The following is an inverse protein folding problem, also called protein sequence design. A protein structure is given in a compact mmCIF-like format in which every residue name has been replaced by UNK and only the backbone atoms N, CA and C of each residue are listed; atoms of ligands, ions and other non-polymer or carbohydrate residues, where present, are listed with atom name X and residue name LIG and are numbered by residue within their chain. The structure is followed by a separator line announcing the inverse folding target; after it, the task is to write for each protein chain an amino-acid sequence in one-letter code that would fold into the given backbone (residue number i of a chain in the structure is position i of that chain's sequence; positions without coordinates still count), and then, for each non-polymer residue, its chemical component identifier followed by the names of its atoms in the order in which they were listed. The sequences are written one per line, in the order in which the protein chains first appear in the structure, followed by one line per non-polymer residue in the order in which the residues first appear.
data_IF_809333564184
#
_entry.id   IF_809333564184
#
_cell.length_a   1.000
_cell.length_b   1.000
_cell.length_c   1.000
_cell.angle_alpha   90.00
_cell.angle_beta   90.00
_cell.angle_gamma   90.00
#
_symmetry.space_group_name_H-M   'P 1'
#
loop_
_entity.id
_entity.type
_entity.pdbx_description
1 polymer ?
#
# COMPACT_ATOMS: atom_id res chain seq x y z
N UNK A 1 -16.74 9.42 -8.52
CA UNK A 1 -16.57 8.14 -8.89
C UNK A 1 -17.07 8.36 -10.56
N UNK A 2 -15.70 7.33 -11.00
CA UNK A 2 -16.14 6.92 -12.45
C UNK A 2 -17.06 5.50 -12.90
N UNK A 3 -17.62 5.79 -14.08
CA UNK A 3 -18.47 4.34 -14.24
C UNK A 3 -18.40 4.25 -15.26
N UNK A 4 -17.99 2.87 -16.10
CA UNK A 4 -17.77 2.53 -17.20
C UNK A 4 -18.81 2.49 -18.12
N UNK A 5 -20.25 2.27 -17.69
CA UNK A 5 -21.51 2.22 -17.71
C UNK A 5 -22.19 3.26 -18.78
N UNK A 6 -21.80 4.37 -17.88
CA UNK A 6 -22.04 6.01 -18.22
C UNK A 6 -21.79 5.84 -19.90
N UNK A 7 -22.76 6.82 -20.41
CA UNK A 7 -22.79 7.24 -21.62
C UNK A 7 -21.86 8.18 -22.06
N UNK A 8 -20.69 8.63 -21.13
CA UNK A 8 -18.62 9.11 -21.20
C UNK A 8 -18.32 8.22 -20.82
N UNK A 9 -17.42 8.27 -22.25
CA UNK A 9 -16.18 7.61 -22.25
C UNK A 9 -15.53 8.09 -20.65
N UNK A 10 -15.03 6.79 -20.33
CA UNK A 10 -13.75 6.98 -18.95
C UNK A 10 -13.04 7.71 -18.73
N UNK A 11 -12.39 8.12 -19.88
CA UNK A 11 -11.42 9.48 -20.52
C UNK A 11 -11.59 10.56 -20.03
N UNK A 12 -13.44 10.96 -20.60
CA UNK A 12 -14.16 12.63 -20.47
C UNK A 12 -14.32 12.50 -19.32
N UNK A 13 -14.89 11.25 -18.01
CA UNK A 13 -15.05 11.34 -16.76
C UNK A 13 -13.64 11.73 -16.03
N UNK A 14 -13.07 11.19 -16.22
CA UNK A 14 -11.55 11.58 -15.57
C UNK A 14 -11.50 12.97 -15.75
N UNK A 15 -11.09 13.43 -16.85
CA UNK A 15 -10.77 14.86 -17.75
C UNK A 15 -12.07 15.71 -16.21
N UNK A 16 -13.07 15.37 -16.67
CA UNK A 16 -14.42 16.51 -15.13
C UNK A 16 -13.98 16.28 -14.44
N UNK A 17 -13.26 15.20 -14.00
CA UNK A 17 -13.15 14.87 -12.45
C UNK A 17 -11.44 15.58 -11.87
N UNK A 18 -11.04 15.67 -12.98
CA UNK A 18 -9.27 16.04 -12.71
C UNK A 18 -9.00 15.31 -12.75
N UNK A 19 -9.02 13.73 -12.59
CA UNK A 19 -8.09 12.60 -12.40
C UNK A 19 -6.98 12.38 -13.08
N UNK A 20 -6.04 12.07 -12.99
CA UNK A 20 -4.63 11.71 -13.75
C UNK A 20 -5.08 10.10 -14.51
N UNK A 21 -4.71 9.87 -15.63
CA UNK A 21 -5.09 8.36 -16.46
C UNK A 21 -4.56 7.48 -15.68
N UNK A 22 -3.98 7.86 -15.02
CA UNK A 22 -3.70 6.57 -13.89
C UNK A 22 -4.08 5.74 -13.33
N UNK A 23 -5.37 7.06 -12.20
CA UNK A 23 -5.63 6.57 -11.01
C UNK A 23 -7.05 6.06 -11.58
N UNK A 24 -7.24 6.64 -12.79
CA UNK A 24 -8.32 5.52 -13.55
C UNK A 24 -8.69 4.13 -13.52
N UNK A 25 -7.37 3.69 -13.96
CA UNK A 25 -7.66 2.19 -14.39
C UNK A 25 -6.66 1.69 -13.10
N UNK A 26 -6.35 2.21 -11.83
CA UNK A 26 -6.06 1.77 -10.72
C UNK A 26 -7.15 1.39 -9.92
N UNK A 27 -7.73 0.59 -9.91
CA UNK A 27 -9.28 -0.36 -8.83
C UNK A 27 -8.46 -0.07 -7.55
N UNK A 28 -9.07 0.37 -6.68
CA UNK A 28 -8.71 0.49 -4.92
C UNK A 28 -8.46 -1.28 -4.91
N UNK A 29 -7.62 -2.13 -4.31
CA UNK A 29 -7.33 -3.36 -3.99
C UNK A 29 -7.40 -3.20 -2.58
N UNK A 30 -8.82 -4.11 -2.12
CA UNK A 30 -8.39 -4.37 -0.35
C UNK A 30 -7.12 -4.58 -0.46
N UNK A 31 -6.53 -4.06 1.15
CA UNK A 31 -5.57 -4.45 1.36
C UNK A 31 -4.94 -5.56 2.36
N UNK A 32 -4.90 -6.84 2.44
CA UNK A 32 -5.16 -7.95 3.44
C UNK A 32 -4.57 -7.53 5.16
N UNK A 33 -5.52 -8.13 6.00
CA UNK A 33 -5.21 -7.46 7.29
C UNK A 33 -3.71 -7.93 7.78
N UNK A 34 -2.71 -8.50 7.25
CA UNK A 34 -1.48 -8.87 7.55
C UNK A 34 -0.48 -7.94 6.91
N UNK A 35 -1.10 -7.10 5.82
CA UNK A 35 -0.35 -6.26 5.42
C UNK A 35 -1.05 -4.91 5.86
N UNK A 36 -2.24 -4.69 6.34
CA UNK A 36 -2.11 -3.59 7.11
C UNK A 36 -1.87 -3.82 8.22
N UNK A 37 -1.45 -4.62 9.25
CA UNK A 37 -0.79 -4.71 10.48
C UNK A 37 0.76 -4.15 10.15
N UNK A 38 1.43 -5.19 8.99
CA UNK A 38 3.04 -4.33 8.52
C UNK A 38 2.81 -3.17 8.58
N UNK A 39 1.98 -2.14 7.69
CA UNK A 39 2.23 -0.89 7.55
C UNK A 39 1.87 0.23 8.64
N UNK A 40 0.93 -0.38 9.70
CA UNK A 40 0.91 0.17 11.04
C UNK A 40 2.25 -0.15 11.58
N UNK A 41 2.85 -1.17 11.98
CA UNK A 41 4.07 -1.20 12.38
C UNK A 41 5.11 -0.66 12.28
N UNK A 42 5.17 -0.09 10.51
CA UNK A 42 5.92 0.66 10.09
C UNK A 42 5.90 1.70 10.46
N UNK A 43 4.88 2.41 10.22
CA UNK A 43 4.43 3.62 10.90
C UNK A 43 4.93 3.72 12.10
N UNK A 44 4.30 2.89 13.16
CA UNK A 44 5.02 3.45 14.84
C UNK A 44 6.31 3.34 14.72
N UNK A 45 7.16 2.60 14.19
CA UNK A 45 8.52 2.34 13.84
C UNK A 45 8.61 3.59 13.74
N UNK A 46 8.31 4.42 12.56
CA UNK A 46 8.83 5.33 12.12
C UNK A 46 8.49 6.77 12.80
N UNK A 47 7.48 6.79 13.50
CA UNK A 47 6.88 7.82 14.45
C UNK A 47 8.54 7.50 16.27
N UNK A 48 8.22 6.44 16.48
CA UNK A 48 9.62 5.89 17.65
C UNK A 48 11.14 5.93 17.01
N UNK A 49 11.44 6.17 15.52
CA UNK A 49 12.29 6.13 15.21
C UNK A 49 12.45 7.25 13.38
N UNK A 50 12.39 8.61 13.85
CA UNK A 50 12.39 9.48 11.99
C UNK A 50 12.90 9.67 12.00
N UNK A 51 14.49 8.70 12.37
CA UNK A 51 15.68 9.06 11.13
C UNK A 51 15.55 7.66 10.59
N UNK A 52 15.13 6.72 10.98
CA UNK A 52 14.84 5.40 9.95
C UNK A 52 14.33 5.42 9.25
N UNK A 53 15.29 5.35 7.75
CA UNK A 53 14.80 5.23 6.61
C UNK A 53 14.58 3.57 6.55
N UNK A 54 14.02 2.99 5.13
CA UNK A 54 13.37 1.90 4.29
C UNK A 54 13.94 0.63 4.63
N UNK A 55 15.57 1.10 4.72
CA UNK A 55 16.37 -0.23 5.04
C UNK A 55 16.58 -0.23 6.47
N UNK A 56 16.23 0.53 7.56
CA UNK A 56 16.67 0.41 8.62
C UNK A 56 15.06 -0.06 9.65
N UNK A 57 13.95 0.00 8.89
CA UNK A 57 12.86 -0.40 9.38
C UNK A 57 12.68 -1.71 8.77
N UNK A 58 13.06 -2.16 7.56
CA UNK A 58 12.87 -3.65 7.04
C UNK A 58 13.93 -4.46 8.36
N UNK A 59 15.16 -3.92 8.44
CA UNK A 59 15.83 -4.50 9.92
C UNK A 59 15.11 -4.64 11.06
N UNK A 60 14.26 -3.86 11.38
CA UNK A 60 13.78 -3.31 12.86
C UNK A 60 12.51 -4.26 12.55
N UNK A 61 11.66 -4.41 11.57
CA UNK A 61 10.50 -5.70 11.39
C UNK A 61 10.97 -6.88 11.16
N UNK A 62 12.30 -7.54 10.47
CA UNK A 62 12.76 -8.48 9.98
C UNK A 62 13.30 -8.90 12.31
N UNK A 63 13.59 -8.25 12.74
CA UNK A 63 13.67 -8.54 14.15
C UNK A 63 12.71 -8.71 14.66
N UNK A 64 11.44 -8.84 14.30
CA UNK A 64 10.00 -8.76 14.73
C UNK A 64 9.76 -10.11 14.37
N UNK A 65 10.02 -10.56 13.49
CA UNK A 65 9.80 -12.18 12.92
C UNK A 65 9.02 -10.99 11.15
N UNK A 66 8.96 -10.15 10.95
CA UNK A 66 7.99 -9.54 10.06
C UNK A 66 8.64 -9.89 9.01
N UNK A 67 9.23 -10.49 7.79
CA UNK A 67 9.61 -10.65 6.44
C UNK A 67 9.24 -9.39 5.64
N UNK A 68 9.29 -8.39 5.38
CA UNK A 68 8.88 -7.08 4.66
C UNK A 68 10.16 -7.32 3.09
N UNK A 69 9.86 -7.88 2.45
CA UNK A 69 10.39 -8.49 1.05
C UNK A 69 10.73 -7.26 0.41
N UNK A 70 11.44 -6.83 -0.93
CA UNK A 70 12.11 -5.61 -2.12
C UNK A 70 10.37 -5.19 -2.19
N UNK A 71 10.01 -4.22 -1.51
CA UNK A 71 8.50 -3.33 -2.10
C UNK A 71 7.86 -3.84 -3.48
N UNK A 72 6.68 -4.73 -2.93
CA UNK A 72 5.69 -5.22 -3.82
C UNK A 72 4.75 -5.75 -2.82
N UNK A 73 4.02 -4.61 -1.87
CA UNK A 73 3.24 -5.18 -0.66
C UNK A 73 4.01 -6.71 -0.06
N UNK A 74 3.72 -6.45 1.72
CA UNK A 74 3.90 -7.93 2.28
C UNK A 74 3.40 -8.42 1.61
N UNK A 75 3.77 -10.07 1.62
CA UNK A 75 3.39 -10.97 1.94
C UNK A 75 3.91 -11.62 3.39
N UNK A 76 2.76 -11.74 3.50
CA UNK A 76 2.37 -12.26 5.42
C UNK A 76 2.80 -14.05 4.97
N UNK A 77 4.06 -14.63 5.07
CA UNK A 77 4.08 -16.07 5.22
C UNK A 77 4.18 -15.92 7.02
N UNK A 78 3.03 -16.15 7.31
CA UNK A 78 3.22 -16.77 8.64
C UNK A 78 4.02 -17.96 8.70
N UNK A 79 4.78 -18.31 9.26
CA UNK A 79 5.34 -19.07 10.38
C UNK A 79 5.71 -18.76 11.63
N UNK A 80 4.24 -19.48 12.17
CA UNK A 80 4.35 -19.03 13.96
C UNK A 80 5.52 -20.68 14.61
N UNK A 81 6.63 -20.49 14.99
CA UNK A 81 6.93 -21.10 16.07
C UNK A 81 7.16 -20.21 17.11
#
# INVERSE_FOLDING_TARGET
MIDREHNLSVVRQAKLLSFSRGTVYYLPRPVPDGDLAVMRRSDELHLDYPFAGSRMLQGLLKGEGIEVGRWSAPRFTGHVG
#
